data_IF_135040575464
#
_entry.id   IF_135040575464
#
_cell.length_a   1.000
_cell.length_b   1.000
_cell.length_c   1.000
_cell.angle_alpha   90.00
_cell.angle_beta   90.00
_cell.angle_gamma   90.00
#
_symmetry.space_group_name_H-M   'P 1'
#
loop_
_entity.id
_entity.type
_entity.pdbx_description
1 polymer ?
#
# COMPACT_ATOMS: atom_id res chain seq x y z
N UNK A 1 8.23 6.86 8.38
CA UNK A 1 7.67 7.10 7.35
C UNK A 1 7.11 6.11 6.35
N UNK A 2 5.83 6.56 6.01
CA UNK A 2 4.85 5.46 5.51
C UNK A 2 4.84 5.04 4.02
N UNK A 3 5.31 4.27 3.39
CA UNK A 3 5.28 4.08 2.11
C UNK A 3 3.74 3.71 1.33
N UNK A 4 3.34 5.12 0.58
CA UNK A 4 2.18 4.82 0.61
C UNK A 4 2.35 3.73 -0.77
N UNK A 5 1.27 2.72 -1.51
CA UNK A 5 0.58 2.29 -2.57
C UNK A 5 -0.50 2.39 -2.93
N UNK A 6 -0.69 3.26 -4.17
CA UNK A 6 -1.86 3.91 -4.82
C UNK A 6 -2.39 2.58 -5.82
N UNK A 7 -3.45 2.20 -5.51
CA UNK A 7 -3.97 1.27 -6.81
C UNK A 7 -4.95 2.29 -7.45
N UNK A 8 -5.17 1.48 -8.88
CA UNK A 8 -4.84 2.24 -10.62
C UNK A 8 -6.74 2.76 -9.83
N UNK A 9 -7.89 2.34 -9.46
CA UNK A 9 -9.32 2.61 -9.49
C UNK A 9 -9.56 4.05 -9.11
N UNK A 10 -8.61 4.36 -8.41
CA UNK A 10 -8.70 6.24 -7.95
C UNK A 10 -8.22 6.85 -8.90
N UNK A 11 -7.23 6.86 -9.75
CA UNK A 11 -6.45 7.29 -10.20
C UNK A 11 -7.47 8.18 -11.82
N UNK A 12 -8.43 6.79 -11.97
CA UNK A 12 -9.38 7.24 -13.26
C UNK A 12 -10.14 8.71 -12.53
N UNK A 13 -10.68 8.48 -11.20
CA UNK A 13 -11.57 9.80 -10.31
C UNK A 13 -10.98 10.38 -10.08
N UNK A 14 -9.24 10.63 -9.93
CA UNK A 14 -8.74 11.69 -10.20
C UNK A 14 -7.97 12.83 -11.02
N UNK A 15 -8.17 12.31 -12.31
CA UNK A 15 -7.77 12.46 -13.49
C UNK A 15 -8.97 13.79 -13.98
N UNK A 16 -10.04 13.67 -13.57
CA UNK A 16 -11.16 14.38 -13.53
C UNK A 16 -11.36 15.74 -12.77
N UNK A 17 -11.42 15.82 -11.68
CA UNK A 17 -11.56 17.10 -10.97
C UNK A 17 -10.48 17.38 -9.98
N UNK A 18 -9.37 17.75 -9.82
CA UNK A 18 -7.81 18.52 -9.88
C UNK A 18 -6.97 18.15 -9.60
N UNK A 19 -5.97 18.61 -10.70
CA UNK A 19 -4.56 18.51 -10.93
C UNK A 19 -3.64 18.90 -9.83
N UNK A 20 -3.54 20.00 -9.00
CA UNK A 20 -3.39 20.72 -8.14
C UNK A 20 -3.56 20.36 -6.65
N UNK A 21 -4.84 20.01 -6.45
CA UNK A 21 -5.23 19.18 -5.40
C UNK A 21 -4.23 18.13 -4.59
N UNK A 22 -4.22 17.68 -5.76
CA UNK A 22 -3.13 15.92 -5.14
C UNK A 22 -2.28 16.05 -4.67
N UNK A 23 -1.25 16.96 -5.71
CA UNK A 23 0.26 17.18 -5.87
C UNK A 23 0.20 17.55 -4.27
N UNK A 24 -0.02 18.09 -4.16
CA UNK A 24 -0.03 18.61 -2.58
C UNK A 24 -0.32 17.34 -1.57
N UNK A 25 -1.59 16.93 -1.50
CA UNK A 25 -1.89 15.53 -0.64
C UNK A 25 -0.81 14.78 -0.86
N UNK A 26 -0.23 14.52 -2.19
CA UNK A 26 1.40 13.84 -2.36
C UNK A 26 2.26 14.07 -1.58
N UNK A 27 2.62 15.17 -1.71
CA UNK A 27 3.64 16.47 -1.10
C UNK A 27 3.40 16.20 0.41
N UNK A 28 2.20 16.25 1.05
CA UNK A 28 1.76 16.33 2.36
C UNK A 28 1.91 15.20 2.93
N UNK A 29 1.61 14.35 1.92
CA UNK A 29 2.39 12.48 2.75
C UNK A 29 3.47 12.38 2.46
N UNK A 30 4.52 13.04 1.12
CA UNK A 30 5.72 12.31 1.47
C UNK A 30 6.14 13.71 2.71
N UNK A 31 6.07 14.55 3.07
CA UNK A 31 6.39 15.58 3.87
C UNK A 31 6.15 15.33 5.06
N UNK A 32 7.49 15.33 6.00
CA UNK A 32 8.01 14.91 7.02
C UNK A 32 7.32 15.25 8.30
N UNK A 33 5.87 15.56 7.81
CA UNK A 33 4.68 16.56 9.18
C UNK A 33 4.30 16.13 9.94
N UNK A 34 4.28 14.38 10.03
CA UNK A 34 4.06 13.32 10.93
C UNK A 34 5.38 12.85 12.08
N UNK A 35 6.02 13.20 12.81
CA UNK A 35 6.63 13.04 13.90
C UNK A 35 7.70 12.54 13.66
N UNK A 36 8.92 13.16 14.10
CA UNK A 36 10.28 12.37 13.75
C UNK A 36 10.89 11.44 14.32
N UNK A 37 9.84 10.32 14.88
CA UNK A 37 10.56 9.07 15.61
C UNK A 37 10.29 7.78 15.19
N UNK A 38 10.43 7.99 13.44
CA UNK A 38 10.27 6.26 13.08
C UNK A 38 11.27 6.22 12.22
N UNK A 39 11.99 5.29 11.66
CA UNK A 39 13.60 5.34 10.93
C UNK A 39 13.07 4.93 9.27
N UNK A 40 13.51 5.59 8.05
CA UNK A 40 12.87 5.29 7.05
C UNK A 40 12.77 3.70 7.09
N UNK A 41 11.93 3.69 5.79
CA UNK A 41 11.00 1.94 5.46
C UNK A 41 11.54 2.23 3.98
N UNK A 42 12.36 0.83 3.98
CA UNK A 42 12.66 0.67 2.69
C UNK A 42 11.93 -0.89 2.21
N UNK A 43 11.40 -1.00 1.62
CA UNK A 43 10.33 -2.51 1.12
C UNK A 43 10.85 -2.98 -0.12
N UNK A 44 11.60 -4.39 0.02
CA UNK A 44 11.47 -5.04 -0.93
C UNK A 44 11.01 -6.34 -0.90
N UNK A 45 10.85 -6.59 -1.66
CA UNK A 45 9.58 -7.84 -2.07
C UNK A 45 10.31 -8.84 -3.53
N UNK A 46 10.96 -10.24 -3.40
CA UNK A 46 11.54 -10.86 -4.15
C UNK A 46 10.65 -12.31 -4.67
N UNK A 47 9.88 -12.64 -5.10
CA UNK A 47 9.73 -13.71 -6.49
C UNK A 47 8.12 -14.11 -6.04
N UNK A 48 7.37 -13.20 -5.03
CA UNK A 48 6.06 -13.57 -5.14
C UNK A 48 5.11 -14.18 -6.13
N UNK A 49 4.63 -15.56 -5.48
CA UNK A 49 3.74 -15.71 -5.75
C UNK A 49 2.77 -16.36 -5.22
N UNK A 50 1.59 -15.92 -6.11
CA UNK A 50 0.15 -16.32 -5.04
C UNK A 50 -0.72 -17.33 -6.06
N UNK A 51 -1.35 -18.27 -5.41
CA UNK A 51 -2.60 -18.82 -6.58
C UNK A 51 -3.41 -19.20 -5.44
N UNK A 52 -4.69 -19.04 -5.97
CA UNK A 52 -6.09 -18.87 -5.71
C UNK A 52 -7.00 -19.89 -6.13
N UNK A 53 -7.14 -21.81 -5.78
CA UNK A 53 -7.69 -22.32 -6.28
C UNK A 53 -6.73 -22.76 -7.46
N UNK A 54 -7.53 -22.58 -8.49
CA UNK A 54 -6.64 -22.98 -10.17
C UNK A 54 -6.24 -21.66 -10.73
N UNK A 55 -5.92 -20.89 -10.23
CA UNK A 55 -5.91 -19.57 -10.58
C UNK A 55 -4.91 -18.71 -9.89
N UNK A 56 -3.56 -18.62 -11.25
CA UNK A 56 -2.02 -18.28 -10.37
C UNK A 56 -2.42 -16.18 -10.58
N UNK A 57 -2.54 -15.66 -9.49
CA UNK A 57 -3.24 -14.14 -9.74
C UNK A 57 -1.49 -13.37 -9.43
N UNK A 58 -0.53 -13.79 -8.58
CA UNK A 58 0.77 -13.22 -8.37
C UNK A 58 1.99 -14.36 -9.35
N UNK A 59 2.52 -13.64 -10.39
CA UNK A 59 3.49 -14.24 -10.53
C UNK A 59 4.56 -13.65 -10.53
N UNK A 60 5.92 -14.32 -9.54
CA UNK A 60 7.20 -14.07 -9.78
C UNK A 60 7.46 -12.44 -9.56
N UNK A 61 6.58 -11.83 -8.94
CA UNK A 61 6.41 -10.57 -8.60
C UNK A 61 7.83 -9.91 -7.88
N UNK A 62 8.62 -9.11 -8.54
CA UNK A 62 9.76 -8.18 -7.67
C UNK A 62 9.80 -7.25 -7.49
N UNK A 63 10.19 -6.35 -6.59
CA UNK A 63 10.95 -5.15 -6.73
C UNK A 63 11.03 -4.37 -5.20
N UNK A 64 11.69 -3.53 -5.50
CA UNK A 64 12.10 -2.37 -4.23
C UNK A 64 11.50 -1.24 -4.58
N UNK A 65 10.93 -0.36 -2.98
CA UNK A 65 10.92 1.07 -2.77
C UNK A 65 11.43 1.60 -1.47
N UNK A 66 12.55 2.43 -2.11
CA UNK A 66 13.50 3.20 -0.89
C UNK A 66 12.66 3.87 -0.32
N UNK A 67 13.49 4.65 1.00
CA UNK A 67 12.79 5.73 1.71
C UNK A 67 12.47 7.02 0.60
N UNK A 68 11.34 7.37 0.70
CA UNK A 68 10.65 8.74 0.10
C UNK A 68 10.04 8.49 -0.98
N UNK A 69 10.31 7.54 -1.79
CA UNK A 69 9.62 6.82 -3.13
C UNK A 69 8.73 6.38 -3.20
N UNK A 70 7.83 6.68 -4.18
CA UNK A 70 6.46 6.17 -4.22
C UNK A 70 6.18 4.80 -5.16
N UNK A 71 5.75 3.80 -4.86
CA UNK A 71 5.68 2.57 -5.72
C UNK A 71 3.79 3.28 -6.17
N UNK A 72 3.60 2.58 -6.97
CA UNK A 72 2.28 2.50 -7.98
C UNK A 72 2.14 1.79 -8.54
N UNK A 73 0.94 0.52 -8.15
CA UNK A 73 0.45 -0.55 -9.30
C UNK A 73 -0.62 -0.03 -10.17
N UNK A 74 -0.36 -0.72 -10.96
CA UNK A 74 -1.17 -0.28 -12.38
C UNK A 74 -1.29 -1.58 -13.26
N UNK A 75 -2.35 -1.95 -13.94
CA UNK A 75 -3.23 -2.70 -14.54
C UNK A 75 -4.09 -3.16 -14.33
N UNK A 76 -5.53 -3.79 -15.50
CA UNK A 76 -6.63 -3.96 -14.89
C UNK A 76 -7.50 -4.16 -14.15
N UNK A 77 -8.67 -4.12 -13.86
CA UNK A 77 -9.67 -5.10 -12.54
C UNK A 77 -9.33 -6.36 -13.20
N UNK A 78 -8.64 -7.18 -11.60
CA UNK A 78 -8.58 -8.34 -11.59
C UNK A 78 -7.19 -8.71 -11.64
N UNK A 79 -6.30 -7.97 -12.04
CA UNK A 79 -4.51 -8.11 -12.27
C UNK A 79 -4.27 -8.15 -11.00
N UNK A 80 -4.74 -8.36 -10.26
CA UNK A 80 -4.01 -8.98 -8.32
C UNK A 80 -3.27 -7.91 -7.78
N UNK A 81 -3.51 -6.47 -8.46
CA UNK A 81 -3.05 -5.02 -7.49
C UNK A 81 -3.71 -5.23 -5.97
N UNK A 82 -4.97 -5.38 -5.21
CA UNK A 82 -5.28 -5.32 -4.38
C UNK A 82 -4.35 -6.75 -3.44
N UNK A 83 -4.29 -7.70 -4.55
CA UNK A 83 -3.56 -8.90 -3.71
C UNK A 83 -2.17 -8.55 -3.95
N UNK A 84 -1.45 -8.22 -3.99
CA UNK A 84 -0.07 -7.33 -4.22
C UNK A 84 0.20 -6.64 -2.64
N UNK A 85 -0.82 -5.67 -2.94
CA UNK A 85 -1.09 -4.90 -1.56
C UNK A 85 -1.25 -5.65 0.05
N UNK A 86 -2.44 -6.72 -0.34
CA UNK A 86 -2.29 -7.34 0.70
C UNK A 86 -1.43 -7.85 1.15
N UNK A 87 -0.66 -8.42 0.11
CA UNK A 87 1.03 -9.23 0.94
C UNK A 87 1.72 -8.35 1.16
N UNK A 88 2.48 -7.66 0.76
CA UNK A 88 2.89 -5.94 1.06
C UNK A 88 2.72 -5.51 2.43
N UNK A 89 1.66 -5.33 2.84
CA UNK A 89 0.88 -5.21 4.07
C UNK A 89 1.10 -6.09 4.96
N UNK A 90 1.10 -7.53 4.69
CA UNK A 90 1.17 -8.60 5.51
C UNK A 90 -0.26 -8.74 6.26
N UNK A 91 -1.51 -8.44 5.31
CA UNK A 91 -3.06 -9.03 5.16
C UNK A 91 -2.81 -11.08 5.02
N UNK A 92 -2.46 -10.86 3.78
CA UNK A 92 -2.04 -11.88 3.20
C UNK A 92 -0.67 -12.26 2.55
N UNK A 93 -0.97 -14.03 2.84
CA UNK A 93 0.60 -14.71 2.64
C UNK A 93 0.70 -15.22 1.52
N UNK A 94 1.90 -14.80 1.06
CA UNK A 94 1.99 -15.37 -0.48
C UNK A 94 2.19 -16.92 -0.16
N UNK A 95 2.10 -17.94 -1.24
CA UNK A 95 2.44 -18.94 -1.50
C UNK A 95 3.97 -19.32 -1.91
N UNK A 96 5.18 -18.15 -2.69
CA UNK A 96 6.60 -18.20 -2.49
C UNK A 96 7.15 -16.85 -2.63
N UNK A 97 8.10 -16.80 -2.32
CA UNK A 97 8.78 -15.52 -2.32
C UNK A 97 9.25 -15.00 -0.89
N UNK A 98 9.37 -13.72 -0.93
CA UNK A 98 9.93 -12.85 0.84
C UNK A 98 9.51 -10.91 0.54
N UNK A 99 8.75 -11.03 1.53
CA UNK A 99 9.00 -9.39 1.36
C UNK A 99 9.86 -9.40 2.84
N UNK A 100 10.71 -7.97 2.87
CA UNK A 100 11.42 -7.58 3.63
C UNK A 100 11.39 -6.20 3.88
N UNK A 101 11.72 -5.74 4.99
CA UNK A 101 11.34 -4.52 5.49
C UNK A 101 12.27 -3.75 5.84
N UNK A 102 13.16 -2.77 5.79
CA UNK A 102 14.55 -2.88 5.54
C UNK A 102 15.85 -3.73 6.38
N UNK A 103 15.42 -4.85 5.14
CA UNK A 103 16.33 -6.18 5.15
C UNK A 103 16.21 -6.61 6.22
N UNK A 104 15.17 -7.08 7.06
CA UNK A 104 14.57 -7.56 7.63
C UNK A 104 12.93 -8.67 7.24
N UNK A 105 12.90 -9.58 7.34
CA UNK A 105 11.79 -10.58 7.03
C UNK A 105 10.61 -9.93 7.08
N UNK A 106 9.10 -9.42 6.64
CA UNK A 106 8.01 -9.58 7.53
C UNK A 106 7.23 -9.78 8.38
N UNK A 107 7.30 -9.55 9.34
CA UNK A 107 6.94 -9.31 10.65
C UNK A 107 5.80 -9.10 11.47
N UNK A 108 5.02 -9.19 12.27
CA UNK A 108 3.48 -9.06 12.74
C UNK A 108 3.80 -7.43 13.65
N UNK A 109 5.37 -7.11 13.45
CA UNK A 109 5.81 -5.24 13.96
C UNK A 109 5.37 -5.10 13.00
N UNK A 110 5.90 -4.99 11.58
CA UNK A 110 5.84 -3.98 10.65
C UNK A 110 4.89 -3.33 10.78
N UNK A 111 3.32 -4.41 10.97
CA UNK A 111 2.15 -3.70 10.54
C UNK A 111 1.64 -2.94 11.22
N UNK A 112 2.93 -2.01 12.70
CA UNK A 112 2.53 -0.58 12.66
C UNK A 112 3.25 0.51 12.14
N UNK A 113 3.77 -0.25 11.22
CA UNK A 113 4.58 0.76 10.06
C UNK A 113 3.94 1.38 9.19
N UNK A 114 2.78 0.42 8.86
CA UNK A 114 2.27 0.52 7.45
C UNK A 114 0.98 0.86 7.74
N UNK A 115 0.56 2.07 7.10
CA UNK A 115 -1.17 2.45 6.68
C UNK A 115 -1.50 1.64 5.84
N UNK A 116 -2.58 1.34 5.77
CA UNK A 116 -3.30 0.63 4.33
C UNK A 116 -4.75 1.42 4.35
N UNK A 117 -5.15 2.11 3.32
CA UNK A 117 -6.74 2.89 2.92
C UNK A 117 -7.04 1.18 1.89
N UNK A 118 -8.68 1.59 2.84
CA UNK A 118 -9.13 0.20 2.02
C UNK A 118 -9.77 1.07 0.63
N UNK A 119 -10.16 -0.10 -0.48
CA UNK A 119 -10.59 0.31 -1.48
C UNK A 119 -12.46 0.94 -1.32
N UNK A 120 -13.12 0.63 -0.71
CA UNK A 120 -14.14 0.89 0.11
C UNK A 120 -14.26 1.22 0.99
N UNK A 121 -14.37 2.05 1.58
CA UNK A 121 -14.13 2.74 3.55
C UNK A 121 -15.55 2.53 3.90
N UNK A 122 -15.31 2.05 5.43
CA UNK A 122 -16.29 1.21 5.76
C UNK A 122 -16.83 2.25 6.80
N UNK A 123 -18.03 2.76 6.78
CA UNK A 123 -18.84 4.02 7.26
C UNK A 123 -19.41 3.20 8.15
N UNK A 124 -19.66 3.61 9.41
CA UNK A 124 -20.57 3.33 10.60
C UNK A 124 -22.04 4.70 10.49
N UNK A 125 -23.12 4.39 10.59
CA UNK A 125 -23.74 5.47 9.82
C UNK A 125 -23.96 6.25 11.01
N UNK A 126 -24.06 5.43 12.56
CA UNK A 126 -24.20 6.15 13.37
C UNK A 126 -22.87 7.15 13.88
N UNK A 127 -21.61 7.27 13.71
CA UNK A 127 -20.71 7.69 14.20
C UNK A 127 -20.67 9.14 13.06
N UNK A 128 -20.70 10.06 13.51
CA UNK A 128 -20.02 11.21 12.50
C UNK A 128 -18.27 11.21 12.43
N UNK A 129 -18.09 11.84 11.41
CA UNK A 129 -16.42 12.04 10.64
C UNK A 129 -15.31 12.46 11.76
N UNK A 130 -15.54 13.12 12.41
CA UNK A 130 -14.67 13.39 14.04
C UNK A 130 -14.46 12.17 14.84
N UNK A 131 -15.58 11.31 14.74
CA UNK A 131 -15.83 9.86 15.57
C UNK A 131 -15.34 9.09 14.94
N UNK A 132 -14.98 8.79 13.59
CA UNK A 132 -14.41 8.18 12.61
C UNK A 132 -13.11 7.72 12.03
N UNK A 133 -12.61 8.85 12.54
CA UNK A 133 -10.58 9.48 12.53
C UNK A 133 -10.14 9.50 13.56
N UNK A 134 -10.88 9.19 15.20
CA UNK A 134 -10.49 9.72 16.55
C UNK A 134 -9.83 8.13 16.64
#
# INVERSE_FOLDING_TARGET
MVTVVMVEEQMKMLTEQRKTAQTRLVHAMTSSDFGEDKPPVELVFEELCLRVGETEILKNISGEVRPGEILAVMGPSGSGKTTLLNILSGRLKSDSGCVFFNGEHQHKRHKRDICYVLQQDVFFPDLSLEQTLL
#
